data_IF_495484150035
#
_entry.id   IF_495484150035
#
_cell.length_a   1.000
_cell.length_b   1.000
_cell.length_c   1.000
_cell.angle_alpha   90.00
_cell.angle_beta   90.00
_cell.angle_gamma   90.00
#
_symmetry.space_group_name_H-M   'P 1'
#
loop_
_entity.id
_entity.type
_entity.pdbx_description
1 polymer ?
#
# COMPACT_ATOMS: atom_id res chain seq x y z
N UNK A 1 -8.16 -22.76 17.61
CA UNK A 1 -7.71 -22.30 16.35
C UNK A 1 -8.00 -23.36 15.59
N UNK A 2 -9.25 -22.88 14.60
CA UNK A 2 -10.05 -23.28 13.17
C UNK A 2 -9.60 -23.11 12.21
N UNK A 3 -10.30 -24.15 11.40
CA UNK A 3 -10.20 -24.65 10.33
C UNK A 3 -10.31 -23.28 9.03
N UNK A 4 -10.80 -22.23 9.30
CA UNK A 4 -11.25 -21.32 8.67
C UNK A 4 -9.56 -20.19 8.65
N UNK A 5 -9.45 -20.01 9.84
CA UNK A 5 -8.05 -19.12 10.44
C UNK A 5 -6.97 -20.57 9.60
N UNK A 6 -7.01 -21.56 9.71
CA UNK A 6 -5.68 -22.09 8.78
C UNK A 6 -5.36 -22.16 7.60
N UNK A 7 -6.81 -22.25 6.79
CA UNK A 7 -6.74 -22.15 5.20
C UNK A 7 -6.76 -20.32 4.65
N UNK A 8 -6.81 -19.81 5.86
CA UNK A 8 -6.72 -18.04 5.20
C UNK A 8 -5.61 -17.65 5.54
N UNK A 9 -5.06 -18.00 6.88
CA UNK A 9 -3.61 -17.42 7.01
C UNK A 9 -2.92 -18.60 7.36
N UNK A 10 -2.45 -19.87 7.10
CA UNK A 10 -1.83 -20.77 7.08
C UNK A 10 -0.71 -20.99 7.93
N UNK A 11 -1.19 -20.27 9.29
CA UNK A 11 0.34 -20.21 9.55
C UNK A 11 1.11 -19.43 9.40
N UNK A 12 1.27 -18.33 8.21
CA UNK A 12 2.10 -17.30 7.62
C UNK A 12 1.60 -15.78 7.64
N UNK A 13 0.76 -15.65 9.26
CA UNK A 13 0.64 -14.35 9.88
C UNK A 13 1.52 -13.18 10.21
N UNK A 14 3.00 -13.74 9.42
CA UNK A 14 3.86 -12.31 9.48
C UNK A 14 3.88 -11.84 7.91
N UNK A 15 3.41 -10.71 7.63
CA UNK A 15 3.66 -9.71 6.65
C UNK A 15 5.02 -9.11 7.27
N UNK A 16 6.06 -9.15 6.01
CA UNK A 16 7.01 -8.78 5.83
C UNK A 16 7.21 -6.99 5.82
N UNK A 17 7.28 -6.26 6.71
CA UNK A 17 7.40 -4.54 6.63
C UNK A 17 8.60 -4.33 6.58
N UNK A 18 9.05 -3.35 6.08
CA UNK A 18 10.59 -3.06 6.00
C UNK A 18 10.86 -1.99 7.17
N UNK A 19 9.79 -1.46 7.63
CA UNK A 19 9.80 -0.78 8.57
C UNK A 19 8.57 -0.47 9.32
N UNK A 20 8.22 -1.68 11.02
CA UNK A 20 7.36 -1.82 11.42
C UNK A 20 6.98 -0.53 11.88
N UNK A 21 8.30 0.45 12.17
CA UNK A 21 7.57 1.99 12.55
C UNK A 21 7.06 2.98 11.95
N UNK A 22 7.24 2.47 10.35
CA UNK A 22 5.84 3.30 9.42
C UNK A 22 4.93 2.79 9.49
N UNK A 23 3.57 2.42 9.82
CA UNK A 23 2.30 2.27 9.74
C UNK A 23 1.60 3.51 9.79
N UNK A 24 0.42 3.50 9.39
CA UNK A 24 -0.85 4.66 9.42
C UNK A 24 -0.98 4.63 11.23
N UNK A 25 -1.42 6.06 11.29
CA UNK A 25 -1.53 6.44 12.75
C UNK A 25 -2.85 6.10 13.19
N UNK A 26 -4.19 5.91 12.31
CA UNK A 26 -5.53 5.76 12.32
C UNK A 26 -5.73 4.16 12.38
N UNK A 27 -6.69 3.91 13.64
CA UNK A 27 -7.28 2.50 13.57
C UNK A 27 -7.78 1.62 12.12
N UNK A 28 -7.40 0.46 12.39
CA UNK A 28 -7.44 -0.80 11.05
C UNK A 28 -8.99 -0.47 10.60
N UNK A 29 -10.08 -0.24 10.75
CA UNK A 29 -11.15 -0.15 10.46
C UNK A 29 -11.18 1.06 9.56
N UNK A 30 -10.62 2.38 10.25
CA UNK A 30 -10.45 3.45 9.39
C UNK A 30 -9.69 3.19 8.08
N UNK A 31 -8.59 2.72 8.82
CA UNK A 31 -7.51 2.97 7.31
C UNK A 31 -8.11 1.97 6.10
N UNK A 32 -9.40 0.76 6.46
CA UNK A 32 -9.56 -0.47 5.43
C UNK A 32 -10.74 0.50 4.70
N UNK A 33 -11.71 1.49 5.70
CA UNK A 33 -12.79 2.42 5.23
C UNK A 33 -12.23 3.02 3.89
N UNK A 34 -10.99 3.97 3.89
CA UNK A 34 -10.65 4.76 2.89
C UNK A 34 -10.20 3.62 2.41
N UNK A 35 -9.12 2.94 1.78
CA UNK A 35 -9.03 1.84 0.66
C UNK A 35 -10.20 1.44 -0.07
N UNK A 36 -11.11 0.81 1.25
CA UNK A 36 -12.58 0.42 0.34
C UNK A 36 -13.22 1.51 -0.83
N UNK A 37 -12.98 3.30 0.08
CA UNK A 37 -14.04 3.82 -0.94
C UNK A 37 -13.11 4.48 -1.71
N UNK A 38 -11.47 4.39 -1.83
CA UNK A 38 -10.63 4.95 -2.87
C UNK A 38 -11.15 4.03 -3.80
N UNK A 39 -11.13 2.56 -3.93
CA UNK A 39 -11.41 1.43 -4.82
C UNK A 39 -12.71 1.47 -5.65
N UNK A 40 -13.64 2.20 -4.92
CA UNK A 40 -15.26 2.53 -5.19
C UNK A 40 -15.59 3.88 -6.16
N UNK A 41 -14.16 4.29 -6.16
CA UNK A 41 -14.30 5.57 -6.72
C UNK A 41 -13.34 6.68 -7.61
N UNK A 42 -13.65 7.37 -8.68
CA UNK A 42 -12.00 7.64 -9.71
C UNK A 42 -10.65 7.42 -9.12
N UNK A 43 -9.86 6.91 -10.16
CA UNK A 43 -8.16 6.82 -9.42
C UNK A 43 -7.43 7.85 -8.97
N UNK A 44 -6.97 7.92 -8.22
CA UNK A 44 -6.25 9.32 -8.02
C UNK A 44 -5.13 9.16 -7.63
N UNK A 45 -4.07 10.74 -7.51
CA UNK A 45 -2.75 10.33 -7.77
C UNK A 45 -2.05 10.57 -6.35
N UNK A 46 -2.71 10.45 -4.99
CA UNK A 46 -2.29 10.38 -3.50
C UNK A 46 -2.38 8.81 -3.26
N UNK A 47 -1.89 8.84 -1.53
CA UNK A 47 -2.07 7.52 -0.73
C UNK A 47 -3.87 8.15 -0.72
N UNK A 48 -5.01 7.26 -0.64
CA UNK A 48 -5.82 7.44 -0.05
C UNK A 48 -5.77 7.14 1.34
N UNK A 49 -5.38 6.99 2.17
CA UNK A 49 -4.84 6.40 3.63
C UNK A 49 -4.11 7.74 4.65
N UNK A 50 -2.99 8.46 3.75
CA UNK A 50 -2.90 9.35 4.21
C UNK A 50 -2.55 10.57 3.16
N UNK A 51 -2.98 10.65 2.33
CA UNK A 51 -2.95 11.83 0.94
C UNK A 51 -1.62 12.37 0.72
N UNK A 52 -0.54 11.39 0.78
CA UNK A 52 0.75 11.89 0.56
C UNK A 52 0.83 11.26 -0.84
N UNK A 53 2.03 12.01 -1.66
CA UNK A 53 2.19 11.65 -2.87
C UNK A 53 3.36 11.04 -2.96
N UNK A 54 3.94 10.55 -1.90
CA UNK A 54 5.55 9.80 -1.64
C UNK A 54 5.26 8.16 -1.95
N UNK A 55 4.63 8.30 -3.43
CA UNK A 55 4.58 6.63 -3.59
C UNK A 55 5.77 6.02 -4.39
N UNK A 56 6.17 4.90 -3.72
CA UNK A 56 7.75 4.03 -4.12
C UNK A 56 7.57 2.79 -4.62
N UNK A 57 7.92 1.87 -5.06
CA UNK A 57 8.05 0.76 -6.12
C UNK A 57 9.23 0.18 -5.42
N UNK A 58 8.95 -0.79 -4.00
CA UNK A 58 9.73 -1.36 -3.15
C UNK A 58 9.80 -3.00 -3.62
N UNK A 59 8.35 -3.29 -4.42
CA UNK A 59 8.30 -5.03 -4.84
C UNK A 59 7.23 -4.52 -5.96
N UNK A 60 7.81 -5.62 -6.71
CA UNK A 60 6.64 -5.70 -8.46
C UNK A 60 5.36 -5.99 -8.31
N UNK A 61 4.83 -5.86 -7.73
CA UNK A 61 2.98 -6.04 -7.41
C UNK A 61 2.57 -4.64 -7.16
N UNK A 62 3.04 -3.55 -6.22
CA UNK A 62 2.52 -2.60 -5.93
C UNK A 62 3.28 -1.40 -5.29
N UNK A 63 2.79 0.12 -5.56
CA UNK A 63 3.58 0.89 -4.77
C UNK A 63 3.21 0.84 -3.38
N UNK A 64 4.55 1.10 -2.40
CA UNK A 64 4.29 1.62 -1.06
C UNK A 64 4.52 2.45 -1.13
N UNK A 65 3.07 3.37 0.15
CA UNK A 65 3.34 4.75 0.74
C UNK A 65 4.51 4.74 1.37
N UNK A 66 5.37 5.99 1.25
CA UNK A 66 6.63 6.00 2.33
C UNK A 66 6.26 6.61 3.21
N UNK A 67 5.06 7.26 3.59
CA UNK A 67 4.71 8.16 4.75
C UNK A 67 3.98 7.26 5.88
N UNK A 68 2.93 6.57 5.33
CA UNK A 68 2.35 6.06 6.06
C UNK A 68 2.55 3.90 6.01
N UNK A 69 3.24 3.29 5.33
CA UNK A 69 3.64 1.95 4.85
C UNK A 69 2.90 1.31 4.62
N UNK A 70 1.36 1.86 3.79
CA UNK A 70 0.70 1.17 3.10
C UNK A 70 0.88 0.61 1.71
N UNK A 71 0.72 -0.25 1.18
CA UNK A 71 0.87 -1.05 -0.13
C UNK A 71 -0.70 -0.35 -0.42
N UNK A 72 -0.19 0.22 -1.76
CA UNK A 72 -1.73 1.19 -1.88
C UNK A 72 -2.10 0.48 -3.23
N UNK A 73 -3.30 0.20 -3.43
CA UNK A 73 -3.55 -1.04 -4.75
C UNK A 73 -3.74 0.04 -5.85
N UNK A 74 -3.21 -0.58 -6.87
CA UNK A 74 -3.05 -0.28 -8.27
C UNK A 74 -4.39 0.51 -8.77
N UNK A 75 -5.79 -0.07 -8.86
CA UNK A 75 -6.88 -0.05 -9.25
C UNK A 75 -7.39 1.38 -8.52
N UNK A 76 -6.61 2.01 -7.31
CA UNK A 76 -6.89 3.15 -6.10
C UNK A 76 -6.13 4.41 -7.15
N UNK A 77 -5.54 3.88 -8.26
CA UNK A 77 -4.43 5.11 -8.67
C UNK A 77 -4.87 5.46 -9.81
N UNK A 78 -4.29 6.68 -10.16
CA UNK A 78 -4.06 6.79 -11.65
C UNK A 78 -2.84 6.66 -12.40
N UNK A 79 -2.98 6.16 -13.60
CA UNK A 79 -2.14 5.75 -14.53
C UNK A 79 -1.08 6.50 -14.29
N UNK A 80 -0.96 8.02 -14.11
CA UNK A 80 0.34 8.72 -13.84
C UNK A 80 0.69 8.65 -13.24
N UNK A 81 -0.02 8.44 -11.78
CA UNK A 81 0.59 8.48 -9.99
C UNK A 81 1.78 6.96 -10.49
N UNK A 82 1.08 5.75 -10.90
CA UNK A 82 1.47 3.98 -11.16
C UNK A 82 3.02 4.81 -12.20
N UNK A 83 3.38 5.31 -13.20
CA UNK A 83 3.87 5.80 -13.74
C UNK A 83 5.24 6.39 -13.21
N UNK A 84 4.90 7.73 -12.44
CA UNK A 84 5.77 8.56 -11.23
C UNK A 84 6.28 7.31 -10.23
N UNK A 85 5.52 6.59 -9.63
CA UNK A 85 5.94 5.95 -8.34
C UNK A 85 7.05 4.55 -8.87
N UNK A 86 7.23 4.02 -9.88
CA UNK A 86 8.58 3.55 -11.03
C UNK A 86 9.24 3.97 -11.16
N UNK A 87 9.41 5.36 -12.03
CA UNK A 87 10.57 6.44 -12.38
C UNK A 87 10.94 6.60 -10.85
N UNK A 88 10.05 7.27 -9.62
CA UNK A 88 11.00 6.86 -8.27
C UNK A 88 12.02 5.91 -7.61
N UNK A 89 11.47 4.32 -8.37
CA UNK A 89 11.65 3.17 -7.73
C UNK A 89 12.96 2.69 -8.31
N UNK A 90 13.44 2.86 -10.06
CA UNK A 90 14.29 3.04 -10.48
C UNK A 90 15.05 3.56 -10.07
N UNK A 91 15.46 4.99 -9.81
CA UNK A 91 16.33 5.96 -9.42
C UNK A 91 17.01 5.72 -8.21
N UNK A 92 16.37 4.85 -7.34
CA UNK A 92 16.85 4.51 -5.94
C UNK A 92 17.77 2.88 -6.16
N UNK A 93 17.68 2.27 -7.45
CA UNK A 93 18.39 1.09 -7.42
C UNK A 93 20.24 1.69 -8.31
N UNK A 94 19.72 2.87 -8.70
CA UNK A 94 20.88 3.08 -9.71
C UNK A 94 22.14 3.31 -8.58
N UNK A 95 22.22 3.25 -7.52
CA UNK A 95 23.15 4.00 -6.54
C UNK A 95 24.31 2.88 -6.37
#
# INVERSE_FOLDING_TARGET
>A
MDDWHRRTWGGFGIAWCADPGTHPDAPLPEVLGRLIAALEREPGERCPVCGSGALRWREDVAPLCASCGITVPLPALSPAAVRRARGEGRALVGV
#
